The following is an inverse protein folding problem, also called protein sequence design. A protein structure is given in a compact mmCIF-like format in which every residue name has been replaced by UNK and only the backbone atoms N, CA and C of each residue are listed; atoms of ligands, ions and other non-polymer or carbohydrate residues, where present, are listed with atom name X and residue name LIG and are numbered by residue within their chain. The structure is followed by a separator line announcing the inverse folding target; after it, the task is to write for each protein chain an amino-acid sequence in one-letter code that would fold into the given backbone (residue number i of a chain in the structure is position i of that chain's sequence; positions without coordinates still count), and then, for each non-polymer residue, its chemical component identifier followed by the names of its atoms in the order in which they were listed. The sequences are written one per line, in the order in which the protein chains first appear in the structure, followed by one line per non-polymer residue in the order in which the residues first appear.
data_IF_927686204367
#
_entry.id   IF_927686204367
#
_cell.length_a   1.000
_cell.length_b   1.000
_cell.length_c   1.000
_cell.angle_alpha   90.00
_cell.angle_beta   90.00
_cell.angle_gamma   90.00
#
_symmetry.space_group_name_H-M   'P 1'
#
loop_
_entity.id
_entity.type
_entity.pdbx_description
1 polymer ?
#
# COMPACT_ATOMS: atom_id res chain seq x y z
N UNK A 1 21.73 -0.73 34.48
CA UNK A 1 21.32 0.73 33.51
C UNK A 1 20.56 0.44 32.47
N UNK A 2 18.79 -0.06 33.02
CA UNK A 2 17.63 -0.69 32.00
C UNK A 2 16.59 0.43 31.93
N UNK A 3 16.47 0.77 32.44
CA UNK A 3 15.19 2.01 33.03
C UNK A 3 14.90 2.81 31.46
N UNK A 4 16.07 3.31 30.96
CA UNK A 4 16.10 4.45 30.07
C UNK A 4 16.01 4.04 28.46
N UNK A 5 16.54 2.96 28.47
CA UNK A 5 16.39 2.05 27.17
C UNK A 5 15.02 1.60 26.90
N UNK A 6 13.87 1.36 27.30
CA UNK A 6 12.68 0.51 27.40
C UNK A 6 11.67 1.95 27.08
N UNK A 7 12.07 3.42 28.04
CA UNK A 7 11.10 4.38 27.56
C UNK A 7 11.17 4.58 26.01
N UNK A 8 12.49 4.56 25.63
CA UNK A 8 12.73 5.19 24.63
C UNK A 8 12.37 4.47 23.00
N UNK A 9 12.56 3.08 23.68
CA UNK A 9 11.74 1.85 22.67
C UNK A 9 10.26 1.79 22.13
N UNK A 10 9.46 2.43 24.12
CA UNK A 10 8.11 2.94 23.70
C UNK A 10 7.64 4.42 23.55
N UNK A 11 8.48 4.99 23.47
CA UNK A 11 8.20 6.60 22.67
C UNK A 11 8.43 6.31 21.27
N UNK A 12 9.26 5.32 21.10
CA UNK A 12 9.17 5.67 19.36
C UNK A 12 8.94 4.87 18.64
N UNK A 13 7.39 3.53 19.36
CA UNK A 13 6.17 3.07 19.41
C UNK A 13 4.84 3.34 18.77
N UNK A 14 5.18 4.61 19.92
CA UNK A 14 3.92 5.85 19.86
C UNK A 14 3.99 6.89 19.19
N UNK A 15 5.27 7.08 18.77
CA UNK A 15 5.60 8.18 17.60
C UNK A 15 5.19 7.35 16.16
N UNK A 16 5.43 5.62 15.73
CA UNK A 16 5.20 5.12 14.96
C UNK A 16 4.00 4.61 14.72
N UNK A 17 3.18 4.54 15.76
CA UNK A 17 1.52 4.38 15.59
C UNK A 17 0.61 5.87 15.05
N UNK A 18 1.84 6.63 14.91
CA UNK A 18 0.89 8.04 14.84
C UNK A 18 1.52 8.57 13.15
N UNK A 19 2.54 7.84 12.76
CA UNK A 19 2.92 8.86 11.74
C UNK A 19 2.80 7.67 10.60
N UNK A 20 1.93 7.64 9.73
CA UNK A 20 1.60 6.96 8.05
C UNK A 20 3.50 7.26 7.56
N UNK A 21 3.87 6.33 7.12
CA UNK A 21 5.31 7.01 6.14
C UNK A 21 4.83 6.98 4.45
N UNK A 22 5.57 8.21 4.52
CA UNK A 22 4.72 8.59 2.77
C UNK A 22 6.29 8.15 1.80
N UNK A 23 5.73 7.58 0.76
CA UNK A 23 6.86 7.17 -0.43
C UNK A 23 6.49 7.61 -1.54
N UNK A 24 7.76 7.94 -2.27
CA UNK A 24 7.28 8.35 -3.63
C UNK A 24 7.35 7.32 -4.72
N UNK A 25 8.18 5.75 -4.20
CA UNK A 25 8.49 4.94 -5.21
C UNK A 25 8.10 3.38 -4.60
N UNK A 26 7.84 2.55 -5.35
CA UNK A 26 7.35 1.29 -5.00
C UNK A 26 8.45 0.98 -4.03
N UNK A 27 9.73 0.53 -4.77
CA UNK A 27 10.83 -0.11 -4.41
C UNK A 27 11.37 0.34 -2.86
N UNK A 28 11.01 1.65 -2.17
CA UNK A 28 11.45 2.23 -0.99
C UNK A 28 10.43 1.71 0.08
N UNK A 29 9.26 1.89 -0.52
CA UNK A 29 8.14 1.19 0.02
C UNK A 29 8.14 -0.20 0.38
N UNK A 30 8.42 -1.18 -0.97
CA UNK A 30 9.14 -2.97 -0.35
C UNK A 30 10.67 -2.83 0.33
N UNK A 31 11.44 -1.87 0.37
CA UNK A 31 12.23 -2.27 1.61
C UNK A 31 11.62 -1.56 2.86
N UNK A 32 10.83 -1.03 2.97
CA UNK A 32 10.51 -0.64 4.20
C UNK A 32 9.61 -1.68 5.18
N UNK A 33 9.03 -2.47 4.30
CA UNK A 33 7.61 -3.55 4.28
C UNK A 33 8.69 -4.56 4.57
N UNK A 34 10.33 -4.88 4.17
CA UNK A 34 10.98 -5.92 4.32
C UNK A 34 11.93 -5.14 5.45
N UNK A 35 11.50 -4.56 6.50
CA UNK A 35 12.54 -3.46 7.50
C UNK A 35 11.47 -4.06 8.70
N UNK A 36 10.01 -4.10 8.33
CA UNK A 36 9.01 -4.52 9.61
C UNK A 36 8.82 -5.74 9.70
N UNK A 37 9.31 -6.54 8.78
CA UNK A 37 8.97 -7.84 8.75
C UNK A 37 10.25 -8.57 9.33
N UNK A 38 11.39 -7.91 9.55
CA UNK A 38 12.59 -8.42 10.38
C UNK A 38 12.50 -7.73 11.87
N UNK A 39 12.05 -6.78 11.86
CA UNK A 39 11.67 -6.07 13.37
C UNK A 39 10.52 -7.15 13.63
N UNK A 40 9.17 -7.91 13.06
CA UNK A 40 8.59 -8.51 13.64
C UNK A 40 7.17 -7.53 13.81
N UNK A 41 6.94 -6.52 13.39
CA UNK A 41 5.92 -5.25 13.67
C UNK A 41 4.76 -5.64 12.25
N UNK A 42 3.80 -6.44 12.68
CA UNK A 42 2.98 -6.27 11.34
C UNK A 42 2.00 -5.89 11.53
N UNK A 43 1.70 -5.54 13.08
CA UNK A 43 0.24 -5.22 13.48
C UNK A 43 -0.36 -3.43 13.30
N UNK A 44 0.93 -2.74 13.53
CA UNK A 44 0.79 -1.30 13.01
C UNK A 44 1.67 -0.64 12.11
N UNK A 45 1.42 -0.91 10.95
CA UNK A 45 2.31 -0.35 9.42
C UNK A 45 1.01 0.37 8.96
N UNK A 46 1.28 1.53 9.05
CA UNK A 46 0.81 2.68 7.99
C UNK A 46 1.62 3.32 6.87
N UNK A 47 1.43 2.67 5.45
CA UNK A 47 2.29 3.40 5.00
C UNK A 47 1.31 4.14 3.69
N UNK A 48 2.05 5.19 2.84
CA UNK A 48 1.18 6.15 1.64
C UNK A 48 2.10 5.93 1.01
N UNK A 49 1.90 5.92 -0.36
CA UNK A 49 2.74 5.44 -1.50
C UNK A 49 1.62 6.63 -2.89
N UNK A 50 2.52 7.66 -3.36
CA UNK A 50 2.25 7.99 -4.59
C UNK A 50 3.12 8.25 -5.34
N UNK A 51 2.89 7.18 -6.68
CA UNK A 51 3.68 6.79 -7.80
C UNK A 51 2.67 7.12 -8.91
N UNK A 52 3.84 7.28 -9.90
CA UNK A 52 3.00 7.48 -11.58
C UNK A 52 2.83 5.75 -12.35
N UNK A 53 1.80 4.99 -12.28
CA UNK A 53 2.23 3.60 -12.93
C UNK A 53 3.12 3.72 -14.04
N UNK A 54 3.61 2.79 -13.76
CA UNK A 54 5.04 2.16 -15.01
C UNK A 54 4.07 2.01 -16.62
N UNK A 55 3.17 1.65 -16.46
CA UNK A 55 2.32 1.78 -17.85
C UNK A 55 1.85 3.26 -18.28
N UNK A 56 1.81 3.97 -17.71
CA UNK A 56 1.90 5.44 -18.12
C UNK A 56 2.96 6.05 -18.32
N UNK A 57 4.33 6.24 -17.67
CA UNK A 57 5.30 6.43 -17.78
C UNK A 57 6.20 5.80 -19.01
N UNK A 58 5.60 4.52 -19.82
CA UNK A 58 6.03 4.35 -20.95
C UNK A 58 5.15 4.64 -21.93
N UNK A 59 4.13 5.20 -21.50
CA UNK A 59 3.57 5.71 -22.71
C UNK A 59 4.13 7.10 -23.11
N UNK A 60 4.47 7.81 -22.45
CA UNK A 60 4.82 9.11 -22.59
C UNK A 60 6.33 9.05 -22.36
N UNK A 61 7.18 7.87 -22.60
CA UNK A 61 8.60 8.10 -23.10
C UNK A 61 9.38 8.45 -21.37
N UNK A 62 9.10 7.84 -20.63
CA UNK A 62 9.39 8.20 -19.17
C UNK A 62 9.60 9.50 -18.86
N UNK A 63 8.79 10.33 -19.38
CA UNK A 63 8.77 11.67 -19.02
C UNK A 63 7.56 12.16 -18.65
N UNK A 64 7.45 12.65 -16.92
CA UNK A 64 5.95 12.60 -16.43
C UNK A 64 5.25 14.50 -16.64
N UNK A 65 5.94 15.38 -18.16
CA UNK A 65 5.15 16.68 -17.97
C UNK A 65 4.73 15.97 -19.35
N UNK A 66 5.14 14.79 -20.35
CA UNK A 66 4.75 14.63 -21.08
C UNK A 66 3.20 13.37 -21.13
N UNK A 67 2.72 13.31 -19.98
CA UNK A 67 2.00 12.42 -19.28
C UNK A 67 0.44 13.03 -20.07
N UNK A 68 -0.80 12.37 -21.04
CA UNK A 68 -1.50 13.31 -21.64
C UNK A 68 -2.84 13.20 -20.02
N UNK A 69 -3.53 14.11 -21.09
CA UNK A 69 -4.24 14.16 -19.58
C UNK A 69 -6.00 13.16 -19.96
N UNK A 70 -5.85 12.30 -20.67
CA UNK A 70 -6.66 11.70 -21.13
C UNK A 70 -6.06 10.47 -20.34
N UNK A 71 -4.57 9.65 -19.97
CA UNK A 71 -4.36 9.01 -18.56
C UNK A 71 -4.60 9.12 -17.11
N UNK A 72 -6.12 9.10 -17.09
CA UNK A 72 -6.47 9.12 -15.93
C UNK A 72 -8.02 8.27 -15.82
N UNK A 73 -8.56 8.26 -14.69
CA UNK A 73 -9.86 7.55 -13.72
C UNK A 73 -10.95 7.72 -15.39
N UNK A 74 -11.15 8.47 -15.89
CA UNK A 74 -11.88 8.68 -16.94
C UNK A 74 -11.56 8.11 -18.44
N UNK A 75 -10.41 7.22 -18.43
CA UNK A 75 -9.98 6.33 -19.60
C UNK A 75 -10.46 5.34 -18.57
N UNK A 76 -11.14 4.08 -19.26
CA UNK A 76 -11.74 2.62 -19.38
C UNK A 76 -10.19 1.69 -19.82
N UNK A 77 -9.48 2.16 -20.32
CA UNK A 77 -8.13 1.23 -20.81
C UNK A 77 -7.12 1.76 -19.41
N UNK A 78 -6.90 3.18 -19.49
CA UNK A 78 -6.12 3.67 -18.21
C UNK A 78 -6.61 2.75 -16.85
N UNK A 79 -7.77 2.56 -16.23
CA UNK A 79 -8.58 1.55 -15.20
C UNK A 79 -8.27 0.04 -15.18
N UNK A 80 -7.93 0.08 -16.64
CA UNK A 80 -8.13 -1.42 -16.49
C UNK A 80 -6.63 -2.08 -16.86
N UNK A 81 -6.03 -1.38 -17.27
CA UNK A 81 -4.51 -1.34 -16.93
C UNK A 81 -3.90 -1.41 -15.44
N UNK A 82 -4.41 -0.40 -14.84
CA UNK A 82 -4.06 -0.31 -13.37
C UNK A 82 -4.77 -1.36 -12.88
N UNK A 83 -5.50 -1.81 -12.69
CA UNK A 83 -6.39 -2.82 -12.24
C UNK A 83 -5.53 -4.02 -12.04
N UNK A 84 -5.01 -4.63 -13.64
CA UNK A 84 -4.14 -5.34 -13.89
C UNK A 84 -2.90 -5.05 -13.34
N UNK A 85 -2.19 -3.76 -13.16
CA UNK A 85 -0.55 -3.60 -12.05
C UNK A 85 -0.68 -3.63 -11.13
N UNK A 86 -2.02 -3.22 -10.36
CA UNK A 86 -2.02 -3.31 -8.98
C UNK A 86 -2.40 -5.18 -8.98
N UNK A 87 -3.16 -6.02 -9.29
CA UNK A 87 -3.33 -7.39 -9.34
C UNK A 87 -2.32 -8.20 -9.00
N UNK A 88 -1.53 -7.98 -9.97
CA UNK A 88 -0.61 -8.66 -10.61
C UNK A 88 1.06 -7.98 -10.39
N UNK A 89 1.45 -7.09 -9.71
CA UNK A 89 2.48 -6.77 -9.19
C UNK A 89 2.25 -6.36 -7.73
N UNK A 90 1.48 -5.16 -7.50
CA UNK A 90 1.16 -4.63 -6.59
C UNK A 90 1.02 -5.00 -5.13
N UNK A 91 0.34 -6.18 -5.14
CA UNK A 91 -0.58 -6.93 -4.03
C UNK A 91 0.19 -7.96 -4.14
N UNK A 92 0.94 -8.71 -5.07
CA UNK A 92 1.84 -9.74 -5.39
C UNK A 92 3.43 -9.37 -4.51
N UNK A 93 3.86 -8.18 -4.60
CA UNK A 93 5.25 -7.24 -4.18
C UNK A 93 4.99 -7.31 -2.49
N UNK A 94 4.10 -6.56 -2.45
CA UNK A 94 3.65 -6.51 -0.94
C UNK A 94 3.13 -7.89 -0.02
N UNK A 95 2.78 -9.23 -0.60
CA UNK A 95 3.13 -9.94 -0.22
C UNK A 95 4.37 -10.82 0.09
N UNK A 96 4.92 -10.82 -1.07
CA UNK A 96 6.28 -10.97 -1.08
C UNK A 96 7.11 -10.33 -0.03
N UNK A 97 7.01 -9.30 0.29
CA UNK A 97 8.32 -8.13 0.88
C UNK A 97 7.41 -8.20 2.26
N UNK A 98 6.54 -8.12 2.80
CA UNK A 98 5.99 -8.62 4.08
C UNK A 98 6.15 -9.81 4.31
N UNK A 99 6.31 -10.80 3.54
CA UNK A 99 6.10 -12.07 4.07
C UNK A 99 4.87 -12.67 4.58
N UNK A 100 3.64 -11.71 4.18
CA UNK A 100 2.58 -12.74 4.88
C UNK A 100 1.96 -13.10 3.48
N UNK A 101 1.00 -14.57 3.93
CA UNK A 101 0.34 -14.94 2.76
C UNK A 101 -1.03 -13.93 2.53
N UNK A 102 -0.86 -13.14 1.91
CA UNK A 102 -2.08 -12.46 2.00
C UNK A 102 -3.44 -13.04 0.71
N UNK A 103 -4.84 -12.99 1.10
CA UNK A 103 -5.53 -13.49 0.37
C UNK A 103 -6.92 -12.40 0.32
N UNK A 104 -6.22 -11.32 -0.21
CA UNK A 104 -7.29 -10.45 -0.90
C UNK A 104 -8.15 -10.39 -1.13
N UNK A 105 -9.56 -10.39 -0.83
CA UNK A 105 -10.92 -10.89 -1.37
C UNK A 105 -11.09 -9.81 -2.37
N UNK A 106 -12.65 -9.83 -3.07
CA UNK A 106 -12.85 -8.94 -4.06
C UNK A 106 -12.64 -7.64 -3.93
N UNK A 107 -12.32 -6.51 -4.23
CA UNK A 107 -11.99 -5.12 -4.13
C UNK A 107 -13.21 -4.27 -3.57
N UNK A 108 -13.64 -3.59 -3.05
CA UNK A 108 -15.03 -3.21 -2.91
C UNK A 108 -13.82 -1.79 -3.83
N UNK A 109 -14.97 -1.40 -4.89
CA UNK A 109 -14.80 -0.56 -5.70
C UNK A 109 -15.64 0.93 -5.48
N UNK A 110 -14.87 2.04 -5.22
CA UNK A 110 -15.85 3.17 -4.75
C UNK A 110 -15.75 4.02 -5.99
N UNK A 111 -16.64 4.17 -6.61
CA UNK A 111 -16.59 5.45 -7.76
C UNK A 111 -17.45 7.32 -7.70
N UNK A 112 -16.34 7.80 -6.99
CA UNK A 112 -17.17 9.27 -7.02
C UNK A 112 -16.65 9.97 -8.33
N UNK A 113 -17.33 11.60 -8.02
CA UNK A 113 -17.24 12.30 -9.89
C UNK A 113 -15.88 12.67 -10.33
N UNK A 114 -14.84 12.17 -9.13
CA UNK A 114 -13.77 12.84 -9.38
C UNK A 114 -12.77 11.51 -9.10
N UNK A 115 -12.63 10.88 -7.94
CA UNK A 115 -11.93 9.76 -7.73
C UNK A 115 -12.29 8.21 -8.02
N UNK A 116 -11.52 7.73 -8.40
CA UNK A 116 -11.99 5.72 -8.63
C UNK A 116 -11.12 5.38 -7.28
N UNK A 117 -11.85 4.38 -6.73
CA UNK A 117 -10.78 3.70 -5.35
C UNK A 117 -11.37 2.49 -5.20
N UNK A 118 -10.44 1.62 -5.46
CA UNK A 118 -9.99 0.36 -4.79
C UNK A 118 -9.74 -0.52 -3.41
N UNK A 119 -10.03 -0.78 -2.56
CA UNK A 119 -10.57 -1.19 -1.21
C UNK A 119 -10.69 -2.82 -1.41
N UNK A 120 -8.54 -3.00 -0.91
CA UNK A 120 -8.44 -4.61 -0.78
C UNK A 120 -8.24 -4.80 0.50
N UNK A 121 -9.34 -6.17 0.74
CA UNK A 121 -9.43 -6.29 2.57
C UNK A 121 -8.57 -7.50 2.61
N UNK A 122 -7.77 -7.88 3.72
CA UNK A 122 -7.48 -9.06 3.76
C UNK A 122 -7.78 -9.54 5.12
N UNK A 123 -8.05 -10.46 5.51
CA UNK A 123 -8.90 -10.42 7.11
C UNK A 123 -8.46 -12.27 7.70
N UNK A 124 -7.69 -12.78 6.44
CA UNK A 124 -7.16 -14.21 6.89
C UNK A 124 -6.14 -14.22 8.10
N UNK A 125 -5.84 -15.41 8.06
CA UNK A 125 -4.48 -15.90 9.13
C UNK A 125 -3.15 -15.74 8.94
N UNK A 126 -2.80 -14.94 7.19
CA UNK A 126 -1.68 -14.24 7.11
C UNK A 126 -0.57 -15.31 6.69
N UNK A 127 -0.88 -16.81 6.94
CA UNK A 127 -0.17 -17.67 7.07
C UNK A 127 1.06 -17.40 8.50
N UNK A 128 0.01 -16.81 9.31
CA UNK A 128 0.71 -17.25 10.69
C UNK A 128 0.26 -17.94 11.38
N UNK A 129 0.67 -18.87 12.53
CA UNK A 129 0.29 -19.86 12.78
C UNK A 129 -0.71 -19.17 14.64
N UNK A 130 -1.80 -20.00 14.20
CA UNK A 130 -2.91 -19.52 15.70
C UNK A 130 -2.78 -19.36 17.11
N UNK A 131 -1.68 -18.68 17.35
CA UNK A 131 -0.55 -17.94 18.41
C UNK A 131 -0.47 -16.24 18.27
N UNK A 132 -0.34 -16.17 16.86
CA UNK A 132 -0.25 -14.50 16.40
C UNK A 132 -1.50 -13.64 16.59
N UNK A 133 -1.19 -12.33 16.99
CA UNK A 133 -2.59 -11.46 17.51
C UNK A 133 -3.35 -11.09 15.80
N UNK A 134 -4.43 -11.70 15.80
CA UNK A 134 -5.40 -11.43 14.54
C UNK A 134 -5.33 -9.89 14.12
N UNK A 135 -4.87 -9.48 13.03
CA UNK A 135 -5.22 -8.39 12.26
C UNK A 135 -5.76 -8.41 10.67
N UNK A 136 -6.12 -7.03 10.37
CA UNK A 136 -6.45 -7.56 9.18
C UNK A 136 -5.37 -6.20 8.08
N UNK A 137 -5.31 -6.73 6.96
CA UNK A 137 -4.53 -5.97 5.86
C UNK A 137 -5.47 -5.24 4.92
N UNK A 138 -5.55 -3.96 4.85
CA UNK A 138 -5.71 -3.37 4.51
C UNK A 138 -5.48 -2.08 3.05
N UNK A 139 -5.10 -2.98 2.27
CA UNK A 139 -5.10 -1.66 0.63
C UNK A 139 -6.02 -0.77 0.03
N UNK A 140 -5.36 0.29 -0.20
CA UNK A 140 -6.60 1.25 -0.47
C UNK A 140 -5.50 1.73 -2.05
N UNK A 141 -6.20 2.10 -2.96
CA UNK A 141 -5.51 2.37 -4.05
C UNK A 141 -6.36 3.25 -4.85
N UNK A 142 -6.00 4.60 -4.86
CA UNK A 142 -6.92 5.48 -5.41
C UNK A 142 -6.36 6.17 -6.61
N UNK A 143 -6.95 6.34 -7.78
CA UNK A 143 -6.78 7.41 -8.99
C UNK A 143 -7.95 8.35 -8.76
N UNK A 144 -6.86 9.34 -9.75
CA UNK A 144 -7.65 10.75 -9.76
C UNK A 144 -8.12 10.92 -11.11
N UNK A 145 -9.15 12.29 -11.49
CA UNK A 145 -9.18 12.37 -12.78
C UNK A 145 -8.37 13.80 -13.46
N UNK A 146 -7.54 14.52 -12.05
CA UNK A 146 -6.30 14.99 -12.66
C UNK A 146 -5.31 14.72 -12.69
N UNK A 147 -4.98 13.38 -13.02
CA UNK A 147 -3.69 13.23 -13.66
C UNK A 147 -3.75 11.08 -13.59
N UNK A 148 -2.51 10.56 -14.02
CA UNK A 148 -2.15 9.60 -14.15
C UNK A 148 -1.34 9.19 -12.91
N UNK A 149 -1.36 10.01 -11.82
CA UNK A 149 -0.92 9.86 -10.45
C UNK A 149 -1.63 8.29 -9.81
N UNK A 150 -1.13 7.36 -8.89
CA UNK A 150 -2.14 6.72 -7.81
C UNK A 150 -1.93 6.85 -6.73
N UNK A 151 -2.72 7.01 -5.63
CA UNK A 151 -2.17 6.84 -4.12
C UNK A 151 -2.47 5.27 -3.65
N UNK A 152 -1.35 4.73 -3.37
CA UNK A 152 -2.04 3.63 -2.65
C UNK A 152 -1.49 3.70 -1.04
N UNK A 153 -2.69 3.51 -0.70
CA UNK A 153 -2.47 2.81 1.39
C UNK A 153 -2.26 2.10 1.84
N UNK A 154 -1.32 1.59 2.22
CA UNK A 154 -1.05 0.07 3.01
C UNK A 154 -1.48 -0.17 4.47
N UNK A 155 -2.44 -0.52 4.75
CA UNK A 155 -3.02 0.14 6.56
C UNK A 155 -3.03 -1.66 7.33
N UNK A 156 -1.99 -1.85 8.22
CA UNK A 156 -2.41 -2.88 9.33
C UNK A 156 -2.92 -2.88 10.47
N UNK A 157 -4.33 -3.67 10.72
CA UNK A 157 -5.17 -3.17 11.95
C UNK A 157 -5.46 -3.92 13.13
N UNK A 158 -4.48 -4.06 14.01
CA UNK A 158 -5.12 -5.00 14.78
C UNK A 158 -6.64 -5.29 15.02
N UNK A 159 -7.21 -6.66 15.23
CA UNK A 159 -8.79 -6.72 15.62
C UNK A 159 -8.18 -7.59 17.23
N UNK A 160 -8.30 -6.41 17.61
CA UNK A 160 -8.72 -7.08 19.01
C UNK A 160 -9.54 -7.94 19.46
#
# INVERSE_FOLDING_TARGET
MTAKQDKKAQAKRIAKLAKSQEFEDLATFEAFLRDEKEDHDYTHVHAHINYIPPFALHECHDDPELIKDSLNRKSKKFVRHLHQHVEKHLLKEISESSGLSLKFAKPEIQEDADTLQWKYVDEGDHGLSEQDEIFKVEVIVKCYSEGAAVDVWYNTICVC
#
